data_IF_509870726214
#
_entry.id   IF_509870726214
#
_cell.length_a   1.000
_cell.length_b   1.000
_cell.length_c   1.000
_cell.angle_alpha   90.00
_cell.angle_beta   90.00
_cell.angle_gamma   90.00
#
_symmetry.space_group_name_H-M   'P 1'
#
loop_
_entity.id
_entity.type
_entity.pdbx_description
1 polymer ?
#
# COMPACT_ATOMS: atom_id res chain seq x y z
N UNK A 1 -6.93 -26.84 -4.38
CA UNK A 1 -5.80 -26.12 -5.08
C UNK A 1 -5.20 -27.31 -6.34
N UNK A 2 -5.40 -27.09 -7.92
CA UNK A 2 -5.29 -27.97 -8.54
C UNK A 2 -3.56 -27.84 -9.55
N UNK A 3 -3.70 -28.67 -10.41
CA UNK A 3 -2.33 -28.50 -10.60
C UNK A 3 -2.16 -27.25 -11.46
N UNK A 4 -3.52 -27.02 -12.34
CA UNK A 4 -3.43 -25.41 -13.51
C UNK A 4 -3.09 -24.59 -12.11
N UNK A 5 -3.91 -24.62 -11.18
CA UNK A 5 -3.68 -23.45 -10.08
C UNK A 5 -2.18 -22.87 -9.46
N UNK A 6 -1.00 -24.31 -9.67
CA UNK A 6 0.13 -24.45 -9.08
C UNK A 6 0.99 -24.24 -10.52
N UNK A 7 0.51 -24.18 -11.45
CA UNK A 7 1.19 -23.62 -12.82
C UNK A 7 0.97 -22.19 -12.61
N UNK A 8 -0.13 -21.50 -12.50
CA UNK A 8 -0.49 -19.90 -12.55
C UNK A 8 0.24 -19.72 -11.29
N UNK A 9 0.42 -20.11 -10.29
CA UNK A 9 0.92 -19.37 -9.14
C UNK A 9 2.71 -19.68 -9.45
N UNK A 10 3.16 -19.95 -9.89
CA UNK A 10 4.34 -20.01 -10.23
C UNK A 10 4.91 -19.36 -11.20
N UNK A 11 3.91 -18.70 -12.17
CA UNK A 11 4.12 -18.05 -13.49
C UNK A 11 3.76 -16.60 -12.95
N UNK A 12 3.35 -16.17 -11.76
CA UNK A 12 3.09 -15.01 -10.80
C UNK A 12 4.43 -14.41 -10.61
N UNK A 13 5.37 -14.86 -9.62
CA UNK A 13 6.48 -14.78 -9.43
C UNK A 13 7.55 -15.57 -10.40
N UNK A 14 7.48 -15.41 -11.33
CA UNK A 14 8.53 -15.20 -12.84
C UNK A 14 8.90 -13.55 -12.96
N UNK A 15 9.94 -13.65 -13.15
CA UNK A 15 10.44 -11.93 -13.09
C UNK A 15 11.21 -12.25 -15.12
N UNK A 16 10.64 -11.26 -15.50
CA UNK A 16 9.71 -11.10 -15.81
C UNK A 16 8.46 -11.76 -16.00
N UNK A 17 7.01 -11.24 -15.34
CA UNK A 17 5.70 -11.93 -15.64
C UNK A 17 5.57 -12.58 -16.93
N UNK A 18 5.24 -13.84 -16.98
CA UNK A 18 4.47 -14.06 -18.93
C UNK A 18 4.09 -13.18 -18.78
N UNK A 19 3.72 -12.72 -20.13
CA UNK A 19 2.70 -11.80 -20.89
C UNK A 19 2.03 -12.43 -21.47
N UNK A 20 1.54 -13.91 -21.27
CA UNK A 20 0.86 -14.93 -21.75
C UNK A 20 0.02 -15.35 -20.62
N UNK A 21 -0.28 -14.64 -19.22
CA UNK A 21 -1.00 -15.03 -18.14
C UNK A 21 -2.40 -14.35 -18.30
N UNK A 22 -3.48 -15.47 -18.03
CA UNK A 22 -4.56 -14.90 -18.32
C UNK A 22 -5.37 -14.72 -17.06
N UNK A 23 -5.92 -13.34 -16.91
CA UNK A 23 -6.43 -12.60 -15.96
C UNK A 23 -7.55 -13.73 -15.42
N UNK A 24 -8.16 -14.57 -15.78
CA UNK A 24 -9.22 -15.47 -15.82
C UNK A 24 -8.14 -16.63 -14.66
N UNK A 25 -7.30 -16.87 -14.93
CA UNK A 25 -6.54 -17.84 -14.74
C UNK A 25 -5.71 -17.35 -12.79
N UNK A 26 -5.18 -16.20 -12.94
CA UNK A 26 -5.56 -15.45 -11.59
C UNK A 26 -6.35 -15.25 -10.37
N UNK A 27 -7.51 -15.17 -11.22
CA UNK A 27 -9.05 -15.39 -10.44
C UNK A 27 -9.28 -16.62 -9.90
N UNK A 28 -9.72 -17.72 -10.65
CA UNK A 28 -9.60 -18.72 -10.15
C UNK A 28 -8.62 -19.75 -9.47
N UNK A 29 -7.70 -18.76 -9.49
CA UNK A 29 -6.72 -19.18 -8.22
C UNK A 29 -7.08 -18.64 -7.01
N UNK A 30 -6.97 -17.65 -7.01
CA UNK A 30 -7.28 -16.45 -5.84
C UNK A 30 -8.65 -17.03 -5.40
N UNK A 31 -9.76 -17.81 -5.91
CA UNK A 31 -10.84 -18.18 -5.35
C UNK A 31 -10.44 -19.62 -4.46
N UNK A 32 -9.54 -20.22 -5.79
CA UNK A 32 -9.31 -22.12 -5.14
C UNK A 32 -8.87 -21.67 -4.11
N UNK A 33 -7.76 -20.92 -3.50
CA UNK A 33 -6.85 -21.05 -2.09
C UNK A 33 -7.90 -20.00 -0.94
N UNK A 34 -8.82 -20.17 -1.38
CA UNK A 34 -10.32 -19.41 -0.08
C UNK A 34 -10.37 -17.75 -0.20
N UNK A 35 -10.30 -16.79 -1.72
CA UNK A 35 -10.48 -15.67 -1.54
C UNK A 35 -12.29 -15.56 -2.07
N UNK A 36 -12.81 -14.42 -0.98
CA UNK A 36 -14.19 -14.48 -1.63
C UNK A 36 -13.71 -13.10 -2.37
N UNK A 37 -14.48 -12.99 -3.95
CA UNK A 37 -14.42 -12.45 -5.20
C UNK A 37 -15.84 -10.88 -4.82
N UNK A 38 -14.36 -9.74 -4.43
CA UNK A 38 -16.13 -8.89 -4.07
C UNK A 38 -15.73 -7.56 -5.89
N UNK A 39 -16.67 -7.57 -6.49
CA UNK A 39 -17.00 -7.02 -7.11
C UNK A 39 -17.11 -5.54 -7.19
N UNK A 40 -16.37 -4.59 -7.98
CA UNK A 40 -16.30 -3.40 -7.75
C UNK A 40 -17.18 -1.94 -8.70
N UNK A 41 -17.42 -0.95 -8.50
CA UNK A 41 -17.53 0.24 -9.66
C UNK A 41 -16.31 0.30 -10.73
N UNK A 42 -16.64 -0.40 -12.06
CA UNK A 42 -15.95 -0.06 -13.53
C UNK A 42 -14.83 -1.15 -13.67
N UNK A 43 -13.60 -1.21 -13.94
CA UNK A 43 -12.83 -2.21 -14.20
C UNK A 43 -12.16 -3.02 -13.17
N UNK A 44 -12.75 -2.69 -11.57
CA UNK A 44 -11.73 -2.96 -10.60
C UNK A 44 -12.47 -4.16 -9.89
N UNK A 45 -11.84 -5.12 -9.25
CA UNK A 45 -12.07 -6.17 -9.03
C UNK A 45 -11.24 -6.49 -7.59
N UNK A 46 -12.05 -6.59 -6.33
CA UNK A 46 -11.43 -7.01 -4.62
C UNK A 46 -11.54 -8.68 -4.42
N UNK A 47 -10.35 -8.57 -3.80
CA UNK A 47 -10.22 -10.32 -3.13
C UNK A 47 -10.20 -9.94 -1.82
N UNK A 48 -11.14 -10.57 -1.21
CA UNK A 48 -10.90 -10.72 0.42
C UNK A 48 -10.95 -12.19 0.62
N UNK A 49 -9.65 -12.32 1.56
CA UNK A 49 -9.64 -13.53 2.13
C UNK A 49 -8.76 -13.23 3.92
N UNK A 50 -9.00 -13.92 4.70
CA UNK A 50 -8.37 -13.93 6.02
C UNK A 50 -8.32 -12.60 6.54
N UNK A 51 -9.28 -11.25 6.65
CA UNK A 51 -9.82 -10.40 6.87
C UNK A 51 -8.60 -9.18 6.03
N UNK A 52 -7.52 -9.62 4.95
CA UNK A 52 -6.95 -8.62 3.97
C UNK A 52 -7.91 -8.23 2.82
N UNK A 53 -7.66 -7.56 2.28
CA UNK A 53 -9.17 -6.65 1.21
C UNK A 53 -7.32 -6.12 0.01
N UNK A 54 -7.06 -7.07 -0.88
CA UNK A 54 -6.57 -6.91 -2.27
C UNK A 54 -7.28 -5.96 -3.39
N UNK A 55 -7.14 -5.15 -3.73
CA UNK A 55 -7.27 -4.34 -4.92
C UNK A 55 -6.79 -4.39 -6.14
N UNK A 56 -7.68 -4.94 -7.34
CA UNK A 56 -6.41 -5.19 -8.83
C UNK A 56 -7.70 -4.72 -9.71
N UNK A 57 -7.03 -3.60 -10.83
CA UNK A 57 -7.71 -3.62 -12.08
C UNK A 57 -7.89 -4.95 -13.22
N UNK A 58 -9.12 -4.97 -13.60
CA UNK A 58 -9.09 -6.02 -14.59
C UNK A 58 -8.58 -4.90 -15.95
N UNK A 59 -7.51 -5.75 -16.60
CA UNK A 59 -7.08 -5.25 -17.75
C UNK A 59 -8.05 -4.67 -18.91
N UNK A 60 -8.22 -3.62 -19.31
CA UNK A 60 -9.76 -3.06 -19.63
C UNK A 60 -9.74 -3.66 -21.91
N UNK A 61 -9.14 -4.91 -21.90
CA UNK A 61 -9.27 -5.40 -23.03
C UNK A 61 -8.74 -6.80 -22.78
N UNK A 62 -9.28 -7.96 -24.11
CA UNK A 62 -8.43 -8.94 -24.10
C UNK A 62 -6.80 -9.07 -24.24
N UNK A 63 -6.40 -8.19 -24.16
CA UNK A 63 -4.70 -7.98 -23.98
C UNK A 63 -4.25 -8.11 -22.70
N UNK A 64 -3.61 -9.49 -22.59
CA UNK A 64 -2.48 -9.73 -21.32
C UNK A 64 -2.66 -9.10 -19.85
N UNK A 65 -2.69 -10.09 -18.87
CA UNK A 65 -2.70 -9.62 -17.54
C UNK A 65 -0.65 -8.86 -17.49
N UNK A 66 -1.35 -7.25 -16.92
CA UNK A 66 0.01 -7.25 -16.80
C UNK A 66 0.07 -7.11 -14.89
N UNK A 67 0.30 -8.58 -14.56
CA UNK A 67 0.08 -8.88 -12.97
C UNK A 67 1.55 -8.10 -12.95
N UNK A 68 1.20 -7.28 -11.64
CA UNK A 68 2.44 -6.68 -10.80
C UNK A 68 3.80 -7.75 -10.89
N UNK A 69 4.94 -7.18 -11.14
CA UNK A 69 6.08 -7.31 -10.22
C UNK A 69 7.35 -6.24 -9.69
N UNK A 70 7.16 -6.98 -8.31
CA UNK A 70 8.39 -6.71 -7.79
C UNK A 70 8.98 -5.06 -7.63
N UNK A 71 9.01 -4.46 -6.60
CA UNK A 71 10.01 -4.85 -5.38
C UNK A 71 11.39 -4.98 -5.90
N UNK A 72 12.51 -3.31 -6.00
CA UNK A 72 14.15 -3.54 -5.88
C UNK A 72 14.52 -2.42 -5.80
N UNK A 73 14.70 -1.86 -4.40
CA UNK A 73 15.75 -0.71 -3.74
C UNK A 73 17.01 -0.76 -4.92
N UNK A 74 17.02 0.39 -5.42
CA UNK A 74 18.44 1.16 -5.66
C UNK A 74 18.52 2.42 -5.48
N UNK A 75 19.01 3.31 -4.56
CA UNK A 75 19.68 4.10 -4.38
C UNK A 75 20.17 4.81 -5.18
N UNK A 76 19.60 6.17 -5.38
CA UNK A 76 20.64 7.26 -6.05
C UNK A 76 20.41 8.76 -5.19
N UNK A 77 21.63 9.10 -5.21
CA UNK A 77 21.92 10.05 -3.76
C UNK A 77 22.54 11.24 -4.33
N UNK A 78 21.43 12.75 -4.46
CA UNK A 78 22.52 13.54 -4.43
C UNK A 78 21.12 15.14 -4.19
N UNK A 79 21.43 15.93 -3.67
CA UNK A 79 20.97 16.82 -2.63
C UNK A 79 20.09 18.09 -2.03
N UNK A 80 19.81 18.06 -1.22
CA UNK A 80 19.05 19.74 -0.55
C UNK A 80 18.38 20.34 -1.50
N UNK A 81 16.98 20.17 -1.08
CA UNK A 81 16.31 21.49 -0.53
C UNK A 81 15.26 21.46 0.47
N UNK A 82 14.67 22.30 1.06
CA UNK A 82 13.60 22.13 2.54
C UNK A 82 12.82 22.20 1.76
N UNK A 83 11.94 20.62 1.15
CA UNK A 83 10.20 21.39 0.69
C UNK A 83 10.20 20.41 1.77
N UNK A 84 8.68 20.61 2.22
CA UNK A 84 7.58 20.14 2.63
C UNK A 84 7.20 18.75 2.31
N UNK A 85 7.22 17.19 2.92
CA UNK A 85 6.49 16.07 1.96
C UNK A 85 4.76 16.32 1.11
N UNK A 86 5.14 16.96 0.04
CA UNK A 86 3.75 16.64 -0.35
C UNK A 86 3.36 15.74 -0.57
N UNK A 87 2.64 14.71 0.46
CA UNK A 87 2.19 13.34 0.55
C UNK A 87 0.32 13.89 -0.10
N UNK A 88 0.24 13.01 -0.86
CA UNK A 88 -1.57 13.71 -0.93
C UNK A 88 -2.10 12.76 -0.18
N UNK A 89 -2.95 13.87 0.45
CA UNK A 89 -3.60 13.17 1.54
C UNK A 89 -5.30 13.43 1.25
N UNK A 90 -6.28 12.19 1.44
CA UNK A 90 -7.21 12.30 1.61
C UNK A 90 -8.59 11.24 2.33
N UNK A 91 -9.28 11.85 2.85
CA UNK A 91 -10.22 11.25 4.51
C UNK A 91 -8.72 10.92 5.26
N UNK A 92 -7.75 11.33 5.86
CA UNK A 92 -7.23 11.22 6.85
C UNK A 92 -5.94 9.32 6.26
N UNK A 93 -6.05 9.33 4.73
CA UNK A 93 -5.59 8.84 3.91
C UNK A 93 -4.48 9.09 3.66
N UNK A 94 -2.70 8.67 3.35
CA UNK A 94 -1.72 8.88 2.69
C UNK A 94 -1.75 8.18 1.65
N UNK A 95 -1.45 8.82 0.44
CA UNK A 95 -1.35 8.07 -1.06
C UNK A 95 0.84 7.99 -0.85
N UNK A 96 1.17 7.04 -0.85
CA UNK A 96 2.60 6.26 -1.89
C UNK A 96 2.20 6.38 -3.17
N UNK A 97 3.38 6.86 -3.96
CA UNK A 97 3.53 6.81 -5.52
C UNK A 97 4.64 7.02 -5.96
N UNK A 98 5.01 5.79 -6.83
CA UNK A 98 6.26 5.59 -7.49
C UNK A 98 5.91 5.52 -9.18
N UNK A 99 6.80 6.15 -9.97
CA UNK A 99 6.72 6.17 -11.56
C UNK A 99 7.24 5.10 -11.87
N UNK A 100 6.36 4.42 -12.47
CA UNK A 100 7.10 3.25 -13.62
C UNK A 100 7.18 3.45 -14.91
N UNK A 101 9.09 3.39 -15.08
CA UNK A 101 9.55 3.72 -16.54
C UNK A 101 8.74 2.38 -17.70
N UNK A 102 8.33 1.60 -17.07
CA UNK A 102 7.88 0.73 -18.00
C UNK A 102 6.27 0.64 -18.92
N UNK A 103 5.69 1.58 -17.80
CA UNK A 103 4.52 1.69 -18.18
C UNK A 103 4.09 3.03 -18.52
N UNK A 104 4.91 4.21 -18.46
CA UNK A 104 4.74 5.51 -18.43
C UNK A 104 3.87 5.87 -17.99
N UNK A 105 3.65 5.55 -16.19
CA UNK A 105 2.85 6.11 -15.77
C UNK A 105 2.41 6.04 -13.84
N UNK A 106 1.86 6.91 -13.38
CA UNK A 106 2.22 6.72 -11.79
C UNK A 106 1.46 5.69 -11.80
N UNK A 107 2.04 5.14 -10.55
CA UNK A 107 1.39 3.48 -9.55
C UNK A 107 1.59 3.93 -8.42
N UNK A 108 0.23 4.28 -7.73
CA UNK A 108 0.05 4.68 -6.12
C UNK A 108 -0.79 3.42 -5.33
N UNK A 109 0.03 3.28 -4.18
CA UNK A 109 -1.09 2.77 -3.05
C UNK A 109 -1.33 3.17 -2.17
N UNK A 110 -2.47 2.98 -1.05
CA UNK A 110 -2.67 3.99 0.29
C UNK A 110 -1.53 3.01 1.37
N UNK A 111 -0.72 3.99 2.03
CA UNK A 111 0.01 4.08 2.81
C UNK A 111 -0.90 3.59 4.08
N UNK A 112 -0.13 3.00 5.26
CA UNK A 112 -0.36 2.88 6.14
C UNK A 112 -1.50 1.78 6.64
N UNK A 113 -1.72 0.58 5.46
CA UNK A 113 -2.95 -0.14 5.83
C UNK A 113 -2.11 -1.07 5.55
N UNK A 114 -2.73 -2.49 5.88
CA UNK A 114 -2.13 -4.04 5.38
C UNK A 114 -3.19 -4.32 3.93
N UNK A 115 -4.59 -3.43 4.45
CA UNK A 115 -4.99 -3.82 3.09
C UNK A 115 -4.63 -3.50 1.79
N UNK A 116 -4.24 -3.84 0.55
CA UNK A 116 -3.62 -3.57 -0.27
C UNK A 116 -4.49 -2.50 -1.46
N UNK A 117 -4.72 -1.26 -1.56
CA UNK A 117 -5.60 -0.65 -2.65
C UNK A 117 -4.18 0.27 -3.34
N UNK A 118 -4.25 -0.39 -4.37
CA UNK A 118 -3.74 0.57 -5.68
C UNK A 118 -4.54 1.54 -6.41
N UNK A 119 -3.82 2.10 -6.92
CA UNK A 119 -4.58 3.55 -8.45
C UNK A 119 -3.31 3.63 -9.14
N UNK A 120 -3.73 4.12 -10.17
CA UNK A 120 -2.60 4.29 -11.21
C UNK A 120 -3.78 5.97 -11.52
N UNK A 121 -2.52 6.32 -12.54
CA UNK A 121 -2.74 7.95 -13.58
C UNK A 121 -1.79 7.97 -13.79
N UNK A 122 -1.74 8.65 -15.43
CA UNK A 122 -1.22 9.27 -16.35
C UNK A 122 -0.63 10.51 -16.27
N UNK A 123 -1.27 11.73 -15.40
CA UNK A 123 -1.27 13.18 -14.78
C UNK A 123 -1.44 13.21 -13.27
N UNK A 124 -0.79 14.25 -12.84
CA UNK A 124 -1.29 14.31 -11.48
C UNK A 124 -2.68 14.46 -11.03
N UNK A 125 -3.46 15.31 -11.95
CA UNK A 125 -5.06 15.47 -11.59
C UNK A 125 -5.84 13.66 -11.64
N UNK A 126 -5.01 13.02 -12.48
CA UNK A 126 -5.84 11.59 -12.83
C UNK A 126 -5.51 10.98 -11.35
N UNK A 127 -4.01 11.16 -11.40
CA UNK A 127 -3.79 9.85 -9.51
C UNK A 127 -4.59 10.79 -8.60
N UNK A 128 -4.62 11.90 -8.82
CA UNK A 128 -5.98 12.35 -7.85
C UNK A 128 -7.30 11.88 -7.54
N UNK A 129 -7.59 11.98 -8.95
CA UNK A 129 -9.07 11.82 -8.80
C UNK A 129 -8.74 9.75 -8.60
N UNK A 130 -8.46 9.03 -9.16
CA UNK A 130 -7.88 7.56 -8.97
C UNK A 130 -7.68 7.40 -7.43
N UNK A 131 -7.20 8.23 -6.87
CA UNK A 131 -7.03 7.77 -5.51
C UNK A 131 -7.62 8.07 -4.46
N UNK A 132 -8.45 9.68 -5.16
CA UNK A 132 -10.42 9.78 -4.18
C UNK A 132 -11.19 8.33 -4.47
N UNK A 133 -11.07 8.02 -5.70
CA UNK A 133 -11.98 6.93 -6.47
C UNK A 133 -11.67 5.67 -5.20
N UNK A 134 -10.63 5.75 -5.05
CA UNK A 134 -10.14 3.96 -4.57
C UNK A 134 -9.87 3.99 -3.09
N UNK A 135 -9.76 5.19 -2.82
CA UNK A 135 -10.17 5.59 -1.03
C UNK A 135 -11.92 5.19 -0.85
N UNK A 136 -12.42 5.67 -1.45
CA UNK A 136 -13.81 5.67 -0.97
C UNK A 136 -14.34 4.57 -1.63
N UNK A 137 -14.31 4.07 -2.56
CA UNK A 137 -14.50 2.21 -3.00
C UNK A 137 -13.72 1.61 -1.92
N UNK A 138 -12.33 1.98 -1.50
CA UNK A 138 -12.01 0.96 -0.15
C UNK A 138 -13.10 0.88 1.04
N UNK A 139 -13.39 2.12 1.55
CA UNK A 139 -14.36 2.82 2.50
C UNK A 139 -15.68 2.02 2.18
N UNK A 140 -16.56 1.75 0.95
CA UNK A 140 -17.58 1.13 0.45
C UNK A 140 -17.64 -0.07 0.56
N UNK A 141 -16.62 -0.95 -0.02
CA UNK A 141 -16.54 -2.44 0.33
C UNK A 141 -15.53 -2.70 1.88
N UNK A 142 -15.44 -2.05 2.56
CA UNK A 142 -15.67 -2.30 4.11
C UNK A 142 -16.59 -2.49 4.61
N UNK A 143 -17.55 -1.22 4.37
CA UNK A 143 -19.09 -1.40 4.80
C UNK A 143 -19.89 -2.35 4.33
N UNK A 144 -19.59 -2.74 3.14
CA UNK A 144 -20.03 -4.17 2.19
C UNK A 144 -19.33 -5.47 3.38
N UNK A 145 -18.82 -5.38 3.75
CA UNK A 145 -17.69 -7.00 4.21
C UNK A 145 -17.97 -6.49 5.75
N UNK A 146 -18.81 -5.57 5.84
CA UNK A 146 -18.96 -5.47 7.91
C UNK A 146 -17.93 -5.19 8.57
N UNK A 147 -16.73 -4.74 7.83
CA UNK A 147 -15.35 -4.82 8.50
C UNK A 147 -15.02 -3.32 8.50
N UNK A 148 -14.72 -2.59 9.86
CA UNK A 148 -14.14 -1.64 10.37
C UNK A 148 -12.88 -0.97 9.44
N UNK A 149 -13.12 -0.06 8.53
CA UNK A 149 -12.23 0.51 7.69
C UNK A 149 -10.71 0.61 8.26
N UNK A 150 -9.75 0.12 7.78
CA UNK A 150 -8.31 -0.23 8.67
C UNK A 150 -7.83 1.86 8.36
N UNK A 151 -8.14 2.27 10.26
CA UNK A 151 -7.80 3.93 9.99
C UNK A 151 -6.14 3.88 10.25
N UNK A 152 -5.67 4.76 9.27
CA UNK A 152 -4.21 4.75 9.18
C UNK A 152 -3.40 5.46 10.59
N UNK A 153 -2.52 4.75 11.23
CA UNK A 153 -1.73 4.78 12.60
C UNK A 153 -2.30 5.79 13.43
N UNK A 154 -2.88 5.04 14.44
CA UNK A 154 -3.56 5.42 15.84
C UNK A 154 -2.62 7.05 16.34
N UNK A 155 -1.59 7.15 16.22
CA UNK A 155 -0.45 7.71 16.15
C UNK A 155 -0.19 7.65 17.86
N UNK A 156 -0.59 6.21 18.56
CA UNK A 156 -0.50 5.84 19.55
C UNK A 156 0.43 4.28 19.66
N UNK A 157 1.76 4.58 20.03
CA UNK A 157 2.80 3.71 19.90
C UNK A 157 3.07 3.24 21.34
N UNK A 158 2.93 1.96 21.36
CA UNK A 158 2.82 1.13 22.37
C UNK A 158 4.38 0.47 22.72
N UNK A 159 5.37 1.09 23.16
CA UNK A 159 7.25 0.52 23.44
C UNK A 159 7.07 -0.30 24.64
N UNK A 160 7.65 -1.53 24.11
CA UNK A 160 8.69 -2.24 25.17
C UNK A 160 9.58 -1.88 25.22
N UNK A 161 10.27 -1.36 26.42
CA UNK A 161 11.83 -0.80 26.07
C UNK A 161 11.75 -1.12 27.31
N UNK A 162 13.69 -1.49 27.96
CA UNK A 162 13.82 -1.65 29.28
C UNK A 162 13.81 -0.23 30.04
N UNK A 163 14.15 -0.40 31.45
CA UNK A 163 13.74 0.32 32.27
C UNK A 163 14.91 1.46 32.29
N UNK A 164 16.23 1.39 31.96
CA UNK A 164 17.60 1.91 31.59
C UNK A 164 17.14 2.78 30.79
N UNK A 165 16.60 2.18 29.00
CA UNK A 165 16.68 3.30 27.83
C UNK A 165 15.59 4.32 28.00
N UNK A 166 14.07 3.34 28.85
CA UNK A 166 13.10 4.23 29.51
C UNK A 166 13.59 5.52 30.34
N UNK A 167 14.87 5.33 31.39
CA UNK A 167 15.08 6.68 31.95
C UNK A 167 16.01 7.06 31.54
N UNK A 168 16.70 7.12 30.50
CA UNK A 168 17.35 8.22 30.13
C UNK A 168 16.66 8.57 28.30
N UNK A 169 15.77 8.16 28.31
CA UNK A 169 14.37 9.16 27.28
C UNK A 169 13.40 9.99 28.39
N UNK A 170 12.90 10.05 29.17
CA UNK A 170 12.68 10.70 30.44
C UNK A 170 13.32 11.99 30.33
N UNK A 171 14.86 11.70 30.95
CA UNK A 171 16.04 12.43 31.38
C UNK A 171 15.75 13.54 29.58
N UNK A 172 16.36 13.08 28.67
CA UNK A 172 16.60 13.53 27.73
C UNK A 172 15.19 14.79 27.44
N UNK A 173 13.86 14.09 27.55
CA UNK A 173 12.91 14.14 27.30
C UNK A 173 12.53 16.00 28.15
N UNK A 174 13.16 15.50 29.55
CA UNK A 174 12.93 16.48 30.69
C UNK A 174 14.18 17.69 30.62
N UNK A 175 15.22 17.34 30.07
CA UNK A 175 16.16 18.65 30.02
C UNK A 175 16.04 19.15 28.37
N UNK A 176 15.13 18.99 27.67
CA UNK A 176 14.18 19.26 26.48
C UNK A 176 12.92 20.44 26.58
N UNK A 177 12.64 20.36 27.69
CA UNK A 177 11.29 20.69 28.34
C UNK A 177 10.32 20.15 27.70
N UNK A 178 10.68 18.94 26.79
CA UNK A 178 9.32 18.35 26.08
C UNK A 178 8.60 17.10 27.58
N UNK A 179 7.28 16.71 26.30
CA UNK A 179 6.93 15.23 27.31
C UNK A 179 8.01 14.07 26.38
N UNK A 180 7.94 13.07 27.34
CA UNK A 180 8.35 11.76 26.88
C UNK A 180 7.62 11.58 24.78
N UNK A 181 6.70 11.41 24.96
CA UNK A 181 6.37 11.41 23.46
C UNK A 181 6.41 12.46 22.66
N UNK A 182 6.49 13.40 23.04
CA UNK A 182 7.25 14.54 22.10
C UNK A 182 8.73 14.58 21.93
N UNK A 183 9.25 14.04 22.81
CA UNK A 183 11.00 13.81 22.55
C UNK A 183 11.37 12.83 21.96
N UNK A 184 10.17 11.60 21.70
CA UNK A 184 10.09 10.14 21.06
C UNK A 184 9.62 10.92 19.81
N UNK A 185 8.74 11.49 19.36
CA UNK A 185 7.93 11.80 18.39
C UNK A 185 9.38 12.51 17.34
N UNK A 186 9.91 13.52 18.17
CA UNK A 186 10.80 14.50 17.49
C UNK A 186 11.96 13.05 16.79
N UNK A 187 12.54 12.15 18.01
CA UNK A 187 13.65 11.58 17.90
C UNK A 187 13.52 10.46 16.42
N UNK A 188 11.94 9.85 16.48
CA UNK A 188 11.33 9.19 15.77
C UNK A 188 11.41 9.35 13.86
N UNK A 189 10.88 10.72 14.04
CA UNK A 189 11.14 11.67 12.65
C UNK A 189 12.38 11.79 12.41
N UNK A 190 13.18 12.66 13.48
CA UNK A 190 14.51 12.56 12.82
C UNK A 190 15.08 11.15 12.10
N UNK A 191 14.45 9.65 12.71
CA UNK A 191 15.35 8.61 12.44
C UNK A 191 14.50 8.49 11.04
N UNK A 192 13.05 8.83 10.86
CA UNK A 192 12.23 8.04 9.52
C UNK A 192 13.00 8.97 7.84
N UNK A 193 13.54 9.83 8.52
CA UNK A 193 14.30 10.85 7.32
C UNK A 193 15.39 10.32 6.52
N UNK A 194 15.42 9.03 7.06
CA UNK A 194 16.70 8.36 6.34
C UNK A 194 16.26 7.74 5.03
N UNK A 195 14.57 7.30 4.94
CA UNK A 195 14.49 7.07 3.49
C UNK A 195 13.17 7.52 2.89
#
# INVERSE_FOLDING_TARGET
MNTKHRKTLIAIYKNPAPKQLEWKAVEALLVAVGAQVIEGGGSRVRFHKDGEISTFHRPLSEERSKAVSSERRKRFSVPNRSETVNTMTYKGYAASIEYSDDDECFIGHIAGIKDRVGFHGESVAELKEAFHEATEDYLDTCATVGKEPQKPYSGRLMLHIPPELHATIAMAAQVSGQSIDQWISGALNQASRIY
#
